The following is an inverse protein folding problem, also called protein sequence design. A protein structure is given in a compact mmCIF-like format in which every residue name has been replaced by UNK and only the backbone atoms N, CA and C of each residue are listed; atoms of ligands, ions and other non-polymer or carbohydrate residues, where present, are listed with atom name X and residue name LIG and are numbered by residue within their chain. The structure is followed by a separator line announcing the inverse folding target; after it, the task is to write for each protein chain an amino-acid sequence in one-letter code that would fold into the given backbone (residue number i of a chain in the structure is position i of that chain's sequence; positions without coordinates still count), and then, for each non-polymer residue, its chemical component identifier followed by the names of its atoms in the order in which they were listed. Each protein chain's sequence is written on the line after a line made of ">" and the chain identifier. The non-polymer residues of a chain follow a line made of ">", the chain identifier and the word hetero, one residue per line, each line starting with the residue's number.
data_IF_545754220428
#
_entry.id   IF_545754220428
#
_cell.length_a   1.000
_cell.length_b   1.000
_cell.length_c   1.000
_cell.angle_alpha   90.00
_cell.angle_beta   90.00
_cell.angle_gamma   90.00
#
_symmetry.space_group_name_H-M   'P 1'
#
loop_
_entity.id
_entity.type
_entity.pdbx_description
1 polymer ?
#
# COMPACT_ATOMS: atom_id res chain seq x y z
N UNK A 1 -2.36 22.22 -18.14
CA UNK A 1 -3.06 22.05 -16.92
C UNK A 1 -2.98 20.83 -16.55
N UNK A 2 -1.85 19.92 -15.92
CA UNK A 2 -1.71 18.10 -15.68
C UNK A 2 -2.56 18.28 -14.44
N UNK A 3 -3.57 17.00 -14.93
CA UNK A 3 -4.41 16.36 -14.56
C UNK A 3 -3.33 15.75 -13.33
N UNK A 4 -3.49 16.35 -12.17
CA UNK A 4 -2.67 15.45 -11.06
C UNK A 4 -3.71 14.65 -10.41
N UNK A 5 -3.89 13.75 -10.01
CA UNK A 5 -4.62 12.34 -9.61
C UNK A 5 -4.76 12.96 -8.48
N UNK A 6 -6.50 12.58 -8.39
CA UNK A 6 -6.92 13.74 -7.08
C UNK A 6 -6.70 12.22 -5.64
N UNK A 7 -6.70 10.65 -6.40
CA UNK A 7 -6.38 10.29 -5.25
C UNK A 7 -4.97 9.80 -4.34
N UNK A 8 -5.70 10.03 -3.16
CA UNK A 8 -4.44 10.01 -2.16
C UNK A 8 -3.41 8.87 -2.29
N UNK A 9 -2.04 8.82 -2.52
CA UNK A 9 -1.16 7.66 -2.22
C UNK A 9 -0.77 7.51 -1.29
N UNK A 10 -0.76 6.37 -0.51
CA UNK A 10 -0.04 5.90 0.98
C UNK A 10 1.02 4.76 0.58
N UNK A 11 2.56 5.20 0.95
CA UNK A 11 3.37 4.27 1.00
C UNK A 11 3.86 3.45 2.41
N UNK A 12 3.35 2.33 2.49
CA UNK A 12 4.15 1.48 3.61
C UNK A 12 4.61 0.37 3.52
N UNK A 13 5.93 0.74 4.81
CA UNK A 13 7.23 0.42 4.55
C UNK A 13 6.62 -1.79 5.55
N UNK A 14 7.47 -2.38 5.28
CA UNK A 14 7.30 -3.78 5.87
C UNK A 14 5.74 -3.99 5.78
N UNK A 15 5.20 -3.62 4.51
CA UNK A 15 3.57 -3.93 4.36
C UNK A 15 3.63 -5.75 3.49
N UNK A 16 4.45 -6.54 3.61
CA UNK A 16 4.43 -7.84 2.62
C UNK A 16 3.25 -8.47 3.97
N UNK A 17 3.46 -8.38 5.02
CA UNK A 17 2.77 -9.13 6.27
C UNK A 17 2.25 -8.43 7.49
N UNK A 18 1.77 -8.92 8.86
CA UNK A 18 1.19 -8.83 9.32
C UNK A 18 0.76 -7.48 9.72
N UNK A 19 0.81 -6.47 10.27
CA UNK A 19 0.77 -5.06 10.74
C UNK A 19 0.99 -4.17 9.49
N UNK A 20 2.30 -3.84 8.82
CA UNK A 20 1.87 -3.23 7.46
C UNK A 20 0.79 -3.76 6.24
N UNK A 21 0.63 -4.60 6.45
CA UNK A 21 -0.23 -5.52 5.26
C UNK A 21 -1.83 -5.00 6.16
N UNK A 22 -1.81 -4.67 7.27
CA UNK A 22 -3.72 -4.63 7.77
C UNK A 22 -3.66 -2.76 7.24
N UNK A 23 -2.72 -2.08 7.29
CA UNK A 23 -2.55 -0.73 7.05
C UNK A 23 -3.02 -0.84 5.87
N UNK A 24 -2.17 -0.52 4.77
CA UNK A 24 -2.30 -1.22 3.45
C UNK A 24 -4.25 -1.75 3.34
N UNK A 25 -4.62 -2.61 3.77
CA UNK A 25 -5.63 -3.28 3.20
C UNK A 25 -6.70 -2.04 4.00
N UNK A 26 -6.45 -1.62 5.42
CA UNK A 26 -7.42 -0.52 5.59
C UNK A 26 -7.44 1.02 4.62
N UNK A 27 -6.21 1.50 4.21
CA UNK A 27 -5.75 2.86 3.60
C UNK A 27 -6.84 2.41 2.38
N UNK A 28 -6.25 1.32 1.66
CA UNK A 28 -7.01 0.71 0.27
C UNK A 28 -8.66 1.11 0.31
N UNK A 29 -8.92 0.53 1.22
CA UNK A 29 -10.98 0.27 2.22
C UNK A 29 -11.03 2.11 2.20
N UNK A 30 -10.19 2.84 2.66
CA UNK A 30 -10.71 4.15 2.86
C UNK A 30 -10.03 5.12 1.85
N UNK A 31 -10.20 4.21 0.30
CA UNK A 31 -10.00 5.08 -0.95
C UNK A 31 -8.32 5.95 -0.71
N UNK A 32 -7.78 5.04 -0.42
CA UNK A 32 -5.64 5.30 -0.66
C UNK A 32 -5.38 4.79 -1.81
N UNK A 33 -4.62 5.05 -2.87
CA UNK A 33 -3.87 4.31 -3.60
C UNK A 33 -2.40 3.61 -2.68
N UNK A 34 -2.33 2.33 -2.78
CA UNK A 34 -1.40 2.47 -1.73
C UNK A 34 -0.21 1.70 -2.31
N UNK A 35 0.92 1.96 -2.21
CA UNK A 35 2.68 1.50 -2.47
C UNK A 35 2.87 0.32 -1.69
N UNK A 36 3.07 -0.93 -1.82
CA UNK A 36 3.31 -2.15 -0.62
C UNK A 36 4.62 -1.83 -0.72
N UNK A 37 5.36 -1.52 0.10
CA UNK A 37 7.21 -1.48 0.24
C UNK A 37 7.68 -2.98 1.40
N UNK A 38 8.70 -3.96 0.84
CA UNK A 38 9.27 -4.50 1.41
C UNK A 38 10.44 -5.25 1.39
N UNK A 39 11.34 -6.07 1.96
CA UNK A 39 12.54 -6.02 1.59
C UNK A 39 13.00 -7.38 1.03
N UNK A 40 12.29 -8.72 1.47
CA UNK A 40 12.55 -10.20 0.76
C UNK A 40 11.32 -10.48 1.00
N UNK A 41 10.25 -10.08 0.96
CA UNK A 41 8.73 -11.20 0.95
C UNK A 41 7.95 -11.04 0.25
N UNK A 42 8.19 -11.01 -1.09
CA UNK A 42 7.72 -10.39 -2.51
C UNK A 42 6.44 -11.28 -2.76
N UNK A 43 6.54 -12.85 -1.79
CA UNK A 43 4.93 -13.69 -2.01
C UNK A 43 4.25 -13.03 -0.81
N UNK A 44 4.68 -12.08 -0.15
CA UNK A 44 3.97 -12.11 0.97
C UNK A 44 3.27 -10.39 0.22
N UNK A 45 4.23 -10.14 -0.37
CA UNK A 45 4.06 -8.15 -1.03
C UNK A 45 2.61 -8.23 -2.12
N UNK A 46 3.03 -9.74 -2.84
CA UNK A 46 2.06 -10.29 -3.82
C UNK A 46 0.74 -10.44 -3.34
N UNK A 47 0.39 -10.56 -2.24
CA UNK A 47 -0.59 -11.09 -1.58
C UNK A 47 -1.39 -9.99 -0.93
N UNK A 48 -0.91 -8.71 -0.57
CA UNK A 48 -0.91 -7.80 0.38
C UNK A 48 -2.00 -7.07 -0.95
#
# INVERSE_FOLDING_TARGET
>A
MTDIPTERTAIVTGASKGIGRAICIELAKNGYHTVVNYKSDEKGALKT
#
